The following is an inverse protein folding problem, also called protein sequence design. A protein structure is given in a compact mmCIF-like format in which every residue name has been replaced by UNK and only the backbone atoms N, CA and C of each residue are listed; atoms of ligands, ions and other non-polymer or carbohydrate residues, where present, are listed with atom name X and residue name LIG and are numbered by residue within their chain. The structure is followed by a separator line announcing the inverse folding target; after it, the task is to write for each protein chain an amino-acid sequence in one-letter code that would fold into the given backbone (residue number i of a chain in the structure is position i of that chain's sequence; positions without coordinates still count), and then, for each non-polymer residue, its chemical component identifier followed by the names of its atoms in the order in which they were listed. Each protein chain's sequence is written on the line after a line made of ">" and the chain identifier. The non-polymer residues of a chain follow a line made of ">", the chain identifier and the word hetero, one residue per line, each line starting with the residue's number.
data_IF_679896632647
#
_entry.id   IF_679896632647
#
_cell.length_a   1.000
_cell.length_b   1.000
_cell.length_c   1.000
_cell.angle_alpha   90.00
_cell.angle_beta   90.00
_cell.angle_gamma   90.00
#
_symmetry.space_group_name_H-M   'P 1'
#
loop_
_entity.id
_entity.type
_entity.pdbx_description
1 polymer ?
#
# COMPACT_ATOMS: atom_id res chain seq x y z
N UNK A 1 11.72 -16.76 -65.13
CA UNK A 1 11.50 -16.75 -63.55
C UNK A 1 12.11 -16.07 -62.67
N UNK A 2 11.67 -14.16 -63.25
CA UNK A 2 12.45 -13.43 -62.33
C UNK A 2 11.45 -12.21 -61.85
N UNK A 3 10.02 -12.62 -61.64
CA UNK A 3 9.09 -11.76 -61.36
C UNK A 3 8.28 -12.35 -60.39
N UNK A 4 8.44 -13.12 -59.27
CA UNK A 4 7.74 -13.34 -58.04
C UNK A 4 8.35 -13.05 -56.60
N UNK A 5 9.52 -12.60 -56.75
CA UNK A 5 9.99 -12.12 -55.35
C UNK A 5 9.98 -10.85 -54.68
N UNK A 6 9.72 -9.95 -55.57
CA UNK A 6 9.21 -8.60 -54.75
C UNK A 6 7.59 -7.88 -54.19
N UNK A 7 6.79 -9.22 -53.83
CA UNK A 7 5.45 -9.11 -53.64
C UNK A 7 5.78 -10.09 -51.94
N UNK A 8 6.23 -10.74 -51.89
CA UNK A 8 6.79 -11.57 -50.25
C UNK A 8 7.00 -10.31 -49.19
N UNK A 9 7.66 -9.48 -49.69
CA UNK A 9 8.30 -8.32 -48.42
C UNK A 9 7.83 -7.56 -48.20
N UNK A 10 5.95 -6.97 -48.69
CA UNK A 10 4.96 -6.43 -48.13
C UNK A 10 4.30 -6.69 -46.98
N UNK A 11 3.83 -8.16 -46.79
CA UNK A 11 3.44 -8.72 -46.25
C UNK A 11 3.80 -9.16 -44.65
N UNK A 12 5.12 -8.76 -44.73
CA UNK A 12 6.03 -8.88 -42.89
C UNK A 12 5.67 -7.64 -42.30
N UNK A 13 5.55 -6.47 -42.53
CA UNK A 13 5.31 -5.20 -42.33
C UNK A 13 3.86 -4.83 -41.05
N UNK A 14 2.83 -5.10 -41.44
CA UNK A 14 1.64 -5.24 -40.74
C UNK A 14 1.69 -5.27 -39.15
N UNK A 15 2.44 -6.17 -38.59
CA UNK A 15 1.87 -7.20 -37.27
C UNK A 15 2.43 -6.54 -36.31
N UNK A 16 3.36 -4.79 -36.41
CA UNK A 16 3.48 -4.00 -35.08
C UNK A 16 2.36 -3.47 -34.99
N UNK A 17 0.92 -3.40 -35.32
CA UNK A 17 0.40 -2.46 -34.87
C UNK A 17 -0.96 -2.98 -33.30
N UNK A 18 -0.44 -2.53 -31.97
CA UNK A 18 -1.26 -2.83 -30.92
C UNK A 18 -0.90 -3.74 -29.82
N UNK A 19 0.15 -3.51 -29.22
CA UNK A 19 0.10 -3.69 -27.75
C UNK A 19 0.00 -2.61 -27.02
N UNK A 20 -1.22 -1.77 -26.73
CA UNK A 20 -0.89 -0.72 -25.97
C UNK A 20 -2.70 -0.83 -24.99
N UNK A 21 -2.85 -0.37 -23.82
CA UNK A 21 -3.69 -0.42 -23.16
C UNK A 21 -4.38 -1.56 -22.29
N UNK A 22 -3.61 -1.93 -21.94
CA UNK A 22 -4.28 -3.54 -20.65
C UNK A 22 -3.14 -3.36 -19.74
N UNK A 23 -1.79 -3.46 -20.10
CA UNK A 23 -0.98 -3.37 -18.53
C UNK A 23 -0.86 -2.42 -18.01
N UNK A 24 -1.07 -0.94 -18.92
CA UNK A 24 -1.40 0.28 -18.54
C UNK A 24 -2.26 0.38 -17.39
N UNK A 25 -3.29 -0.13 -17.50
CA UNK A 25 -4.70 0.14 -16.33
C UNK A 25 -5.16 -1.39 -15.37
N UNK A 26 -3.94 -2.15 -15.71
CA UNK A 26 -3.55 -2.76 -14.07
C UNK A 26 -2.35 -2.31 -13.53
N UNK A 27 -1.34 -1.06 -14.10
CA UNK A 27 -0.62 -0.58 -13.03
C UNK A 27 -1.43 0.36 -12.24
N UNK A 28 -2.32 0.75 -12.56
CA UNK A 28 -2.79 1.78 -11.79
C UNK A 28 -3.91 1.34 -10.19
N UNK A 29 -3.94 -0.01 -10.97
CA UNK A 29 -5.30 -1.12 -9.59
C UNK A 29 -4.11 -1.68 -9.12
N UNK A 30 -4.66 -1.60 -7.36
CA UNK A 30 -4.14 -2.08 -6.15
C UNK A 30 -4.90 -3.40 -6.58
N UNK A 31 -4.42 -4.49 -6.83
CA UNK A 31 -4.11 -5.85 -7.25
C UNK A 31 -4.64 -6.59 -5.48
N UNK A 32 -5.45 -7.67 -5.32
CA UNK A 32 -5.20 -8.22 -4.04
C UNK A 32 -4.82 -9.80 -4.39
N UNK A 33 -3.27 -10.42 -5.05
CA UNK A 33 -3.08 -11.56 -5.14
C UNK A 33 -2.89 -12.10 -3.81
N UNK A 34 -3.37 -12.87 -3.33
CA UNK A 34 -3.72 -13.75 -2.01
C UNK A 34 -1.78 -14.52 -2.08
N UNK A 35 -1.50 -14.85 -0.91
CA UNK A 35 -0.13 -15.79 -0.66
C UNK A 35 -0.57 -16.95 -0.57
N UNK A 36 0.15 -17.80 -0.99
CA UNK A 36 0.23 -18.85 -1.36
C UNK A 36 0.65 -20.12 0.13
N UNK A 37 1.12 -19.39 0.80
CA UNK A 37 1.69 -20.04 2.39
C UNK A 37 1.24 -18.79 3.49
N UNK A 38 0.35 -17.95 2.97
CA UNK A 38 -0.54 -17.20 4.24
C UNK A 38 -1.93 -16.51 3.94
N UNK A 39 -2.54 -17.49 4.04
CA UNK A 39 -4.28 -17.60 4.01
C UNK A 39 -4.62 -16.47 4.31
N UNK A 40 -5.07 -15.62 3.24
CA UNK A 40 -5.99 -14.75 3.61
C UNK A 40 -5.71 -13.18 3.29
N UNK A 41 -4.23 -13.34 3.11
CA UNK A 41 -3.12 -12.51 2.84
C UNK A 41 -2.53 -11.70 1.55
N UNK A 42 -2.07 -11.12 0.96
CA UNK A 42 -1.38 -10.70 -0.17
C UNK A 42 -0.42 -11.20 -0.27
N UNK A 43 0.32 -11.71 -1.10
CA UNK A 43 1.61 -11.69 -1.73
C UNK A 43 2.38 -10.56 -1.59
N UNK A 44 3.39 -10.62 -0.75
CA UNK A 44 4.80 -9.84 -0.59
C UNK A 44 5.35 -9.91 -1.85
N UNK A 45 5.50 -8.98 -2.84
CA UNK A 45 6.15 -9.06 -4.27
C UNK A 45 7.29 -7.84 -4.46
N UNK A 46 7.15 -6.94 -3.53
CA UNK A 46 8.01 -5.69 -3.76
C UNK A 46 8.04 -5.34 -5.00
N UNK A 47 6.91 -5.67 -5.88
CA UNK A 47 6.88 -4.93 -7.15
C UNK A 47 5.80 -3.87 -7.88
N UNK A 48 5.09 -3.78 -6.74
CA UNK A 48 3.83 -2.54 -6.47
C UNK A 48 2.75 -2.72 -7.50
N UNK A 49 2.08 -4.17 -7.82
CA UNK A 49 1.04 -4.78 -8.32
C UNK A 49 0.47 -5.22 -7.12
N UNK A 50 0.52 -5.59 -6.01
CA UNK A 50 -0.07 -6.28 -4.91
C UNK A 50 -0.71 -5.02 -3.70
N UNK A 51 -2.07 -5.38 -3.09
CA UNK A 51 -1.92 -4.85 -2.07
C UNK A 51 -1.48 -4.12 -0.64
N UNK A 52 -2.31 -4.27 0.63
CA UNK A 52 -1.82 -4.80 1.93
C UNK A 52 -3.00 -5.36 2.31
N UNK A 53 -1.74 -5.84 3.50
CA UNK A 53 -3.12 -7.47 4.61
C UNK A 53 -1.85 -6.91 5.87
N UNK A 54 -3.01 -7.60 6.96
CA UNK A 54 -2.41 -8.14 8.10
C UNK A 54 -3.10 -8.65 8.75
N UNK A 55 -2.96 -9.14 10.20
CA UNK A 55 -4.05 -10.42 10.85
C UNK A 55 -4.26 -9.18 12.18
N UNK A 56 -5.52 -8.78 11.90
CA UNK A 56 -5.68 -8.48 13.95
C UNK A 56 -5.97 -9.13 14.94
N UNK A 57 -5.16 -9.45 15.30
CA UNK A 57 -5.42 -11.06 16.23
C UNK A 57 -4.74 -12.27 15.56
N UNK A 58 -5.88 -12.81 15.05
CA UNK A 58 -5.85 -13.70 14.36
C UNK A 58 -6.66 -13.65 13.07
N UNK A 59 -7.39 -12.67 12.74
CA UNK A 59 -8.54 -12.51 11.71
C UNK A 59 -7.69 -11.52 10.73
N UNK A 60 -8.18 -11.55 9.03
CA UNK A 60 -7.58 -11.07 8.08
C UNK A 60 -8.14 -9.26 7.90
N UNK A 61 -7.47 -8.88 7.81
CA UNK A 61 -7.16 -7.40 7.73
C UNK A 61 -6.86 -6.74 6.36
N UNK A 62 -7.35 -6.99 4.93
CA UNK A 62 -7.09 -6.93 4.14
C UNK A 62 -7.88 -5.72 3.24
N UNK A 63 -6.66 -5.26 2.13
CA UNK A 63 -7.65 -4.21 1.48
C UNK A 63 -8.40 -4.83 0.42
N UNK A 64 -9.25 -4.45 -0.08
CA UNK A 64 -10.35 -4.32 -0.96
C UNK A 64 -11.24 -3.51 -2.15
N UNK A 65 -11.69 -3.94 -3.19
CA UNK A 65 -11.71 -3.08 -4.73
C UNK A 65 -12.52 -2.05 -4.12
N UNK A 66 -13.50 -1.69 -2.83
CA UNK A 66 -14.67 -1.21 -2.66
C UNK A 66 -13.93 -0.30 -1.69
N UNK A 67 -12.67 -0.86 -1.32
CA UNK A 67 -12.47 -0.15 0.22
C UNK A 67 -11.53 1.62 -0.12
N UNK A 68 -11.57 2.02 -1.03
CA UNK A 68 -10.96 2.99 -1.71
C UNK A 68 -9.15 2.66 -2.23
N UNK A 69 -8.30 3.67 -2.70
CA UNK A 69 -6.87 3.81 -2.55
C UNK A 69 -6.11 4.11 -1.24
N UNK A 70 -5.43 3.24 -1.26
CA UNK A 70 -4.31 3.82 0.02
C UNK A 70 -3.79 5.05 0.01
N UNK A 71 -3.95 5.89 0.61
CA UNK A 71 -3.67 7.62 0.74
C UNK A 71 -2.04 7.80 1.80
N UNK A 72 -1.39 8.75 1.25
CA UNK A 72 -0.32 9.59 1.83
C UNK A 72 -0.73 11.19 1.51
N UNK A 73 -0.67 11.50 2.78
CA UNK A 73 -0.90 12.98 2.91
C UNK A 73 -0.28 13.66 3.43
N UNK A 74 0.61 14.61 3.20
CA UNK A 74 0.84 15.60 4.14
C UNK A 74 0.87 16.77 4.65
N UNK A 75 0.70 17.14 6.00
CA UNK A 75 0.25 18.61 6.13
C UNK A 75 1.18 19.23 7.52
N UNK A 76 1.61 20.23 6.81
CA UNK A 76 2.95 20.60 7.66
C UNK A 76 4.10 19.39 7.69
N UNK A 77 4.33 19.22 9.34
CA UNK A 77 5.47 18.16 9.19
C UNK A 77 4.84 17.17 9.34
N UNK A 78 3.53 16.53 9.35
CA UNK A 78 2.62 15.36 9.61
C UNK A 78 2.73 14.66 8.41
N UNK A 79 3.34 13.77 8.35
CA UNK A 79 2.50 12.58 7.62
C UNK A 79 1.64 11.55 8.26
N UNK A 80 0.73 11.62 7.18
CA UNK A 80 -0.73 10.21 7.40
C UNK A 80 -0.76 9.56 6.27
N UNK A 81 -0.46 8.21 6.54
CA UNK A 81 -0.40 6.77 6.09
C UNK A 81 -1.77 5.90 6.33
N UNK A 82 -2.58 6.36 5.51
CA UNK A 82 -4.44 5.34 5.88
C UNK A 82 -4.42 4.04 4.99
N UNK A 83 -4.43 2.52 5.52
CA UNK A 83 -4.62 2.02 5.22
C UNK A 83 -6.57 1.23 5.34
N UNK A 84 -7.22 1.53 4.44
CA UNK A 84 -8.58 1.02 4.29
C UNK A 84 -8.77 -0.50 3.58
N UNK A 85 -9.47 -1.48 4.54
CA UNK A 85 -9.75 -2.42 4.28
C UNK A 85 -10.94 -3.16 4.77
N UNK A 86 -11.20 -4.81 4.80
CA UNK A 86 -12.21 -5.27 5.31
C UNK A 86 -11.25 -6.31 6.18
N UNK A 87 -11.66 -6.25 7.53
CA UNK A 87 -12.28 -7.14 8.64
C UNK A 87 -12.78 -8.41 8.97
N UNK A 88 -12.68 -9.61 8.49
CA UNK A 88 -13.06 -10.69 8.29
C UNK A 88 -12.75 -11.60 9.61
N UNK A 89 -14.05 -11.02 10.27
CA UNK A 89 -14.17 -11.96 12.09
C UNK A 89 -14.41 -13.66 11.65
N UNK A 90 -14.87 -14.06 10.60
CA UNK A 90 -15.49 -15.28 10.75
C UNK A 90 -15.01 -15.83 9.22
N UNK A 91 -14.87 -17.10 8.63
CA UNK A 91 -15.04 -17.34 7.44
C UNK A 91 -16.49 -17.34 6.63
N UNK A 92 -17.66 -16.84 7.45
CA UNK A 92 -18.71 -16.53 6.87
C UNK A 92 -18.70 -15.19 6.13
N UNK A 93 -19.72 -14.83 5.26
CA UNK A 93 -19.64 -13.93 4.09
C UNK A 93 -20.27 -12.60 4.96
N UNK A 94 -20.96 -12.74 6.34
CA UNK A 94 -21.50 -11.91 6.61
C UNK A 94 -21.00 -10.64 7.83
N UNK A 95 -19.49 -10.96 8.18
CA UNK A 95 -18.87 -10.59 9.75
C UNK A 95 -17.78 -9.90 8.62
N UNK A 96 -18.48 -8.64 7.73
CA UNK A 96 -17.44 -7.75 7.06
C UNK A 96 -17.62 -6.72 7.76
N UNK A 97 -16.49 -6.55 8.24
CA UNK A 97 -16.89 -4.91 9.01
C UNK A 97 -15.84 -3.89 7.94
N UNK A 98 -15.80 -2.37 7.91
CA UNK A 98 -15.10 -1.85 7.28
C UNK A 98 -13.87 -0.97 7.97
N UNK A 99 -12.66 -1.32 7.77
CA UNK A 99 -11.37 -0.94 8.96
C UNK A 99 -11.09 0.14 8.04
N UNK A 100 -10.40 1.04 9.10
CA UNK A 100 -8.91 2.11 8.46
C UNK A 100 -8.09 1.92 9.76
N UNK A 101 -6.72 1.75 9.31
CA UNK A 101 -5.89 1.76 9.70
C UNK A 101 -5.02 2.93 9.83
N UNK A 102 -4.84 3.96 10.52
CA UNK A 102 -4.47 5.60 10.51
C UNK A 102 -3.26 5.57 11.20
N UNK A 103 -1.95 5.64 10.10
CA UNK A 103 -0.62 6.11 11.02
C UNK A 103 -0.83 7.38 10.93
N UNK A 104 -0.44 8.30 11.60
CA UNK A 104 0.13 9.92 11.95
C UNK A 104 1.65 9.93 12.34
N UNK A 105 2.77 9.87 11.61
CA UNK A 105 4.08 10.46 11.68
C UNK A 105 4.15 11.59 11.80
N UNK A 106 4.78 12.41 13.10
CA UNK A 106 4.52 13.61 13.47
C UNK A 106 6.03 14.13 13.55
N UNK A 107 6.56 15.01 13.07
CA UNK A 107 7.81 15.54 12.95
C UNK A 107 8.93 14.64 12.72
N UNK A 108 8.34 13.01 12.37
CA UNK A 108 9.64 12.32 12.17
C UNK A 108 9.85 12.53 10.75
N UNK A 109 9.46 13.46 10.16
CA UNK A 109 9.92 13.85 8.62
C UNK A 109 10.02 15.11 8.69
N UNK A 110 9.88 15.77 9.17
CA UNK A 110 10.38 16.75 9.34
C UNK A 110 11.50 17.74 8.69
N UNK A 111 12.53 16.89 8.75
CA UNK A 111 13.88 17.39 8.20
C UNK A 111 13.80 17.16 6.92
N UNK A 112 12.75 16.27 6.33
CA UNK A 112 12.57 15.76 4.68
C UNK A 112 11.44 16.43 4.11
N UNK A 113 11.93 17.00 2.86
CA UNK A 113 11.01 17.85 1.97
C UNK A 113 10.51 16.95 1.35
N UNK A 114 8.66 16.86 1.64
CA UNK A 114 7.67 15.77 1.24
C UNK A 114 6.87 16.20 0.23
N UNK A 115 7.74 16.95 -0.29
CA UNK A 115 6.48 17.91 -1.15
C UNK A 115 6.16 17.46 -2.70
N UNK A 116 6.28 16.21 -3.08
CA UNK A 116 5.96 15.21 -3.94
C UNK A 116 6.00 13.83 -4.29
N UNK A 117 4.99 13.07 -4.97
CA UNK A 117 5.15 11.74 -4.13
C UNK A 117 6.48 10.88 -4.90
N UNK A 118 7.21 11.61 -5.70
CA UNK A 118 8.83 11.02 -5.43
C UNK A 118 10.12 11.21 -4.50
N UNK A 119 9.54 12.11 -3.91
CA UNK A 119 10.07 12.14 -2.56
C UNK A 119 9.96 11.13 -1.33
N UNK A 120 9.07 10.29 -1.48
CA UNK A 120 9.09 9.30 -0.90
C UNK A 120 10.21 7.80 -1.42
N UNK A 121 10.90 8.11 -2.09
CA UNK A 121 12.08 7.44 -2.33
C UNK A 121 13.17 7.80 -1.09
N UNK A 122 12.58 8.48 -0.39
CA UNK A 122 13.67 8.69 0.98
C UNK A 122 13.56 6.89 1.93
N UNK A 123 12.14 6.59 1.68
CA UNK A 123 11.79 5.52 2.69
C UNK A 123 12.64 4.18 2.46
N UNK A 124 13.24 4.29 1.17
CA UNK A 124 14.04 3.28 0.79
C UNK A 124 14.27 2.46 2.17
N UNK A 125 14.90 1.28 2.28
CA UNK A 125 14.90 0.74 3.84
C UNK A 125 14.87 1.24 5.23
N UNK A 126 13.78 2.05 5.14
CA UNK A 126 13.55 2.99 6.31
C UNK A 126 13.10 2.24 7.41
N UNK A 127 12.98 2.59 8.83
CA UNK A 127 12.62 1.86 9.90
C UNK A 127 12.22 2.91 11.01
N UNK A 128 10.85 2.84 11.07
CA UNK A 128 10.14 3.42 12.14
C UNK A 128 9.41 2.28 13.43
N UNK A 129 10.26 2.86 14.38
CA UNK A 129 9.73 1.99 15.52
C UNK A 129 9.15 3.11 16.38
N UNK A 130 7.59 2.53 16.90
CA UNK A 130 6.69 3.21 17.22
C UNK A 130 6.51 2.93 18.96
N UNK A 131 7.55 2.69 19.90
CA UNK A 131 7.56 2.73 20.84
C UNK A 131 7.96 3.89 21.37
N UNK A 132 8.99 4.88 20.62
CA UNK A 132 9.35 6.05 21.13
C UNK A 132 9.73 7.16 20.11
N UNK A 133 8.40 7.07 19.09
CA UNK A 133 8.70 8.28 18.56
C UNK A 133 7.36 9.12 18.30
N UNK A 134 6.76 10.04 17.68
CA UNK A 134 6.12 11.03 17.56
C UNK A 134 4.72 10.50 16.97
N UNK A 135 4.48 9.12 16.45
CA UNK A 135 3.70 8.17 15.68
C UNK A 135 2.30 7.88 16.48
N UNK A 136 1.24 7.96 16.06
CA UNK A 136 -0.17 7.87 16.52
C UNK A 136 -0.70 6.79 15.61
N UNK A 137 -1.42 6.37 16.19
CA UNK A 137 -1.96 4.86 15.26
C UNK A 137 -3.15 5.39 15.73
N UNK A 138 -4.24 5.02 15.04
CA UNK A 138 -5.35 4.80 15.26
C UNK A 138 -6.54 3.86 14.45
N UNK A 139 -7.09 3.08 14.87
CA UNK A 139 -7.95 1.79 14.28
C UNK A 139 -9.20 2.30 14.53
N UNK A 140 -9.88 2.70 13.06
CA UNK A 140 -11.46 2.91 13.30
C UNK A 140 -12.19 1.49 12.35
N UNK A 141 -12.66 1.33 13.37
CA UNK A 141 -13.82 -0.36 12.62
C UNK A 141 -15.51 0.60 12.37
N UNK A 142 -16.01 0.26 11.28
CA UNK A 142 -17.21 0.67 10.92
C UNK A 142 -16.97 2.46 11.18
N UNK A 143 -17.36 3.24 11.83
CA UNK A 143 -17.80 4.15 12.66
C UNK A 143 -17.13 4.71 13.55
N UNK A 144 -16.86 3.81 14.11
CA UNK A 144 -16.01 3.58 15.63
C UNK A 144 -14.94 3.68 15.78
N UNK A 145 -14.19 5.10 16.37
CA UNK A 145 -12.94 5.66 16.23
C UNK A 145 -11.48 5.37 17.56
N UNK A 146 -10.84 4.39 17.43
CA UNK A 146 -9.59 4.09 18.37
C UNK A 146 -8.79 4.17 18.24
N UNK A 147 -8.03 5.47 18.97
CA UNK A 147 -6.78 5.71 18.85
C UNK A 147 -5.86 4.63 19.66
N UNK A 148 -4.88 4.06 19.13
CA UNK A 148 -4.20 2.83 19.82
C UNK A 148 -3.23 3.30 20.78
N UNK A 149 -2.89 2.67 22.03
CA UNK A 149 -1.96 3.08 23.04
C UNK A 149 -0.57 2.05 22.49
N UNK A 150 0.57 2.12 22.11
CA UNK A 150 1.29 1.32 21.46
C UNK A 150 2.03 0.90 22.61
N UNK A 151 2.32 -0.79 22.74
CA UNK A 151 3.52 -1.20 23.79
C UNK A 151 4.59 -1.28 23.27
N UNK A 152 4.36 -2.50 21.61
CA UNK A 152 5.67 -3.10 21.14
C UNK A 152 5.18 -2.58 19.47
N UNK A 153 6.45 -2.35 18.64
CA UNK A 153 5.84 -2.78 17.56
C UNK A 153 6.72 -1.55 15.97
N UNK A 154 6.95 -1.84 15.41
CA UNK A 154 7.80 -1.28 14.20
C UNK A 154 6.89 -0.87 12.51
N UNK A 155 7.47 -0.38 11.51
CA UNK A 155 7.41 -0.41 10.18
C UNK A 155 8.89 -0.08 9.58
N UNK A 156 8.54 -1.03 8.62
CA UNK A 156 9.62 -0.92 7.86
C UNK A 156 9.22 -0.76 6.37
N UNK A 157 9.32 0.30 6.24
CA UNK A 157 9.49 0.62 4.20
C UNK A 157 10.89 0.15 3.94
N UNK A 158 10.94 -1.51 3.33
CA UNK A 158 11.89 -2.23 2.91
C UNK A 158 12.26 -1.28 1.40
N UNK A 159 11.70 -1.26 0.42
CA UNK A 159 11.78 -0.63 -0.73
C UNK A 159 10.80 0.64 -1.57
N UNK A 160 11.64 1.54 -1.57
CA UNK A 160 11.02 2.58 -2.14
C UNK A 160 11.51 2.44 -3.62
N UNK A 161 10.85 2.30 -4.97
CA UNK A 161 11.30 2.49 -6.52
C UNK A 161 10.33 3.05 -7.40
N UNK A 162 10.88 3.77 -8.12
CA UNK A 162 10.18 4.58 -9.38
C UNK A 162 9.37 3.68 -10.07
N UNK A 163 8.39 3.60 -10.44
CA UNK A 163 7.54 3.41 -11.43
C UNK A 163 7.61 3.66 -12.94
N UNK A 164 7.68 3.67 -14.34
CA UNK A 164 7.78 4.50 -15.37
C UNK A 164 6.72 3.98 -15.93
N UNK A 165 6.07 5.11 -16.89
CA UNK A 165 5.66 4.24 -17.92
C UNK A 165 6.13 5.32 -18.87
N UNK A 166 6.56 5.08 -20.35
CA UNK A 166 7.02 5.70 -21.48
C UNK A 166 8.50 6.73 -20.92
N UNK A 167 9.35 6.41 -20.00
CA UNK A 167 10.20 7.03 -19.66
C UNK A 167 9.58 8.21 -18.57
N UNK A 168 8.52 8.53 -18.46
CA UNK A 168 8.07 9.49 -17.30
C UNK A 168 7.64 8.12 -16.01
N UNK A 169 7.75 9.09 -14.70
CA UNK A 169 7.73 8.46 -13.55
C UNK A 169 5.96 8.41 -13.07
N UNK A 170 5.55 7.50 -13.13
CA UNK A 170 3.95 7.48 -12.84
C UNK A 170 3.85 7.39 -11.09
N UNK A 171 4.33 6.75 -10.57
CA UNK A 171 4.55 6.59 -9.22
C UNK A 171 5.46 6.16 -8.39
N UNK A 172 5.74 5.87 -6.97
CA UNK A 172 6.71 6.17 -6.02
C UNK A 172 5.86 4.30 -5.60
N UNK A 173 6.59 2.97 -5.74
CA UNK A 173 6.12 1.97 -4.96
C UNK A 173 6.62 1.66 -3.66
N UNK A 174 5.44 1.71 -2.23
CA UNK A 174 6.70 1.71 -1.59
C UNK A 174 6.17 0.39 -0.84
N UNK A 175 6.86 -0.41 -0.36
CA UNK A 175 6.98 -1.88 -0.27
C UNK A 175 7.30 -1.97 1.22
N UNK A 176 7.02 -2.57 2.25
CA UNK A 176 7.09 -2.97 3.48
C UNK A 176 6.32 -4.16 4.41
N UNK A 177 6.62 -3.94 5.61
CA UNK A 177 6.11 -4.34 6.50
C UNK A 177 5.84 -4.13 7.70
N UNK A 178 4.86 -4.34 8.94
CA UNK A 178 4.47 -3.80 9.85
C UNK A 178 4.05 -4.91 10.78
N UNK A 179 4.62 -4.36 12.44
CA UNK A 179 3.52 -5.37 13.25
C UNK A 179 3.57 -4.08 14.73
N UNK A 180 2.60 -4.80 15.22
CA UNK A 180 2.59 -4.26 16.68
C UNK A 180 1.61 -4.63 17.91
N UNK A 181 1.54 -4.36 18.86
CA UNK A 181 0.64 -4.63 19.81
C UNK A 181 0.73 -3.17 20.33
N UNK A 182 -0.51 -3.48 20.83
CA UNK A 182 -1.40 -1.61 21.41
C UNK A 182 -3.08 -2.16 22.37
N UNK A 183 -3.24 -1.16 23.58
CA UNK A 183 -4.12 -1.43 24.32
C UNK A 183 -5.55 -0.57 22.98
N UNK A 184 -6.03 -1.17 22.65
CA UNK A 184 -7.39 -0.71 21.85
C UNK A 184 -8.45 0.61 22.75
N UNK A 185 -8.64 0.64 23.97
CA UNK A 185 -8.96 1.63 24.76
C UNK A 185 -8.17 2.09 25.72
N UNK A 186 -8.48 2.94 26.35
CA UNK A 186 -7.72 3.66 27.73
C UNK A 186 -7.30 2.95 28.77
N UNK A 187 -8.04 1.19 29.47
CA UNK A 187 -8.27 1.32 30.24
C UNK A 187 -7.35 0.23 30.44
N UNK A 188 -6.10 -0.45 29.94
CA UNK A 188 -5.15 -1.37 29.56
C UNK A 188 -5.48 -2.63 29.75
N UNK A 189 -6.71 -3.10 29.50
CA UNK A 189 -7.15 -4.15 29.52
C UNK A 189 -7.40 -5.37 28.52
N UNK A 190 -7.45 -4.74 27.38
CA UNK A 190 -7.78 -5.08 25.91
C UNK A 190 -6.71 -5.12 24.87
N UNK A 191 -5.80 -6.02 24.41
CA UNK A 191 -4.77 -5.69 23.86
C UNK A 191 -5.12 -6.47 22.34
N UNK A 192 -4.78 -5.62 21.34
CA UNK A 192 -4.81 -6.07 20.02
C UNK A 192 -3.43 -6.45 19.67
N UNK A 193 -3.23 -7.47 18.91
CA UNK A 193 -2.01 -7.48 18.26
C UNK A 193 -2.30 -7.24 16.61
N UNK A 194 -1.23 -6.27 15.88
CA UNK A 194 -1.68 -6.59 14.62
C UNK A 194 0.21 -7.26 14.23
N UNK A 195 0.10 -8.33 13.43
CA UNK A 195 1.13 -9.15 13.07
C UNK A 195 0.58 -9.74 11.17
N UNK A 196 2.39 -10.01 10.66
CA UNK A 196 2.29 -10.44 9.38
C UNK A 196 1.60 -8.79 8.34
N UNK A 197 1.97 -7.94 8.99
CA UNK A 197 1.13 -6.73 8.04
C UNK A 197 2.40 -6.33 7.19
N UNK A 198 1.62 -6.27 6.18
CA UNK A 198 2.54 -6.22 4.83
C UNK A 198 1.94 -5.32 3.58
N UNK A 199 2.77 -4.24 2.70
CA UNK A 199 2.12 -3.82 1.55
C UNK A 199 3.03 -3.30 0.97
N UNK A 200 2.38 -3.31 -0.92
CA UNK A 200 3.11 -3.19 -1.69
C UNK A 200 2.62 -2.20 -2.55
N UNK A 201 2.29 -0.74 -2.36
CA UNK A 201 1.90 0.33 -2.50
C UNK A 201 2.10 1.24 -3.34
N UNK A 202 1.62 1.66 -4.77
CA UNK A 202 1.69 2.80 -5.94
C UNK A 202 1.10 4.12 -4.72
N UNK A 203 2.49 5.11 -5.05
CA UNK A 203 1.97 6.56 -5.13
C UNK A 203 2.19 7.68 -5.47
N UNK A 204 0.96 7.86 -6.15
CA UNK A 204 0.75 8.96 -7.57
C UNK A 204 0.54 10.02 -7.26
N UNK A 205 0.41 11.48 -8.46
CA UNK A 205 -0.80 12.44 -8.18
C UNK A 205 -1.87 11.98 -7.49
N UNK A 206 -2.81 10.43 -7.82
CA UNK A 206 -4.14 10.78 -7.48
C UNK A 206 -4.19 10.58 -6.12
N UNK A 207 -3.26 10.03 -5.16
CA UNK A 207 -3.51 9.46 -3.70
C UNK A 207 -2.10 10.04 -2.52
N UNK A 208 -1.17 10.71 -3.67
CA UNK A 208 -0.36 11.81 -2.82
C UNK A 208 -0.83 13.15 -2.62
N UNK A 209 -0.98 13.26 -1.31
CA UNK A 209 -1.27 14.96 -1.48
C UNK A 209 -0.30 15.81 -0.57
N UNK A 210 -0.39 16.54 -0.75
CA UNK A 210 0.38 17.91 0.01
C UNK A 210 -0.13 18.68 0.13
N UNK A 211 -0.21 19.17 1.57
CA UNK A 211 -1.13 20.97 1.71
C UNK A 211 -0.08 21.43 3.10
N UNK A 212 -0.02 22.51 2.66
CA UNK A 212 1.16 23.38 3.61
C UNK A 212 0.77 23.98 4.74
#
# INVERSE_FOLDING_TARGET
>A
MKTYIKITAIFLFFTLLGCSSKEDFYLDRNIFIEDPTSPDLPIYSEEGYNSFGAYINRFPFVSNLSSGIPQITIKKDTMFFSLKGIYKKSTQKYYRQDVTLDFRFIDNFSQKKLDKYTDLMFFNNYMVNFNNTNTKITLKINEEKHQLKIVDGKMHFKKARKLFLDDEIMKVVLSGRFYFKAFMNNDDSDIITIKSGRFDLGFGYDNYNHFE
#
